data_IF_142563060818
#
_entry.id   IF_142563060818
#
_cell.length_a   1.000
_cell.length_b   1.000
_cell.length_c   1.000
_cell.angle_alpha   90.00
_cell.angle_beta   90.00
_cell.angle_gamma   90.00
#
_symmetry.space_group_name_H-M   'P 1'
#
loop_
_entity.id
_entity.type
_entity.pdbx_description
1 polymer ?
#
# COMPACT_ATOMS: atom_id res chain seq x y z
N UNK A 1 13.59 -3.46 -95.58
CA UNK A 1 14.69 -2.50 -95.83
C UNK A 1 15.36 -2.81 -94.56
N UNK A 2 16.79 -2.94 -94.07
CA UNK A 2 17.89 -2.12 -94.07
C UNK A 2 17.53 -0.97 -92.56
N UNK A 3 18.71 -0.99 -91.31
CA UNK A 3 19.99 -1.44 -91.41
C UNK A 3 19.69 -1.23 -89.81
N UNK A 4 20.93 -2.03 -88.96
CA UNK A 4 22.44 -2.17 -88.76
C UNK A 4 22.66 -1.01 -88.24
N UNK A 5 23.03 -1.31 -86.85
CA UNK A 5 24.44 -1.27 -86.35
C UNK A 5 24.38 -1.01 -85.19
N UNK A 6 24.85 -1.89 -83.98
CA UNK A 6 25.92 -2.17 -83.25
C UNK A 6 26.93 -1.17 -82.44
N UNK A 7 26.99 -1.95 -81.01
CA UNK A 7 28.02 -1.64 -80.49
C UNK A 7 28.50 -0.47 -79.82
N UNK A 8 28.68 -0.24 -78.24
CA UNK A 8 29.77 -0.44 -77.36
C UNK A 8 29.47 -0.63 -76.11
N UNK A 9 30.31 -1.45 -75.81
CA UNK A 9 30.73 -1.62 -74.37
C UNK A 9 31.40 -0.68 -73.45
N UNK A 10 31.06 -0.49 -72.61
CA UNK A 10 31.53 -0.03 -71.49
C UNK A 10 31.55 -0.07 -70.11
N UNK A 11 31.87 -1.21 -68.97
CA UNK A 11 32.06 -1.43 -67.75
C UNK A 11 32.17 -0.32 -67.07
N UNK A 12 31.04 0.02 -66.03
CA UNK A 12 32.04 1.20 -64.80
C UNK A 12 31.34 0.48 -63.44
N UNK A 13 32.44 -0.55 -62.92
CA UNK A 13 32.18 -1.17 -61.64
C UNK A 13 31.92 -0.04 -60.87
N UNK A 14 30.56 0.54 -60.11
CA UNK A 14 30.78 1.37 -58.93
C UNK A 14 30.35 0.16 -57.88
N UNK A 15 31.18 0.12 -57.37
CA UNK A 15 31.43 -0.18 -55.15
C UNK A 15 30.47 0.39 -54.83
N UNK A 16 29.54 0.57 -54.57
CA UNK A 16 28.60 0.52 -53.61
C UNK A 16 28.96 0.22 -52.38
N UNK A 17 29.29 0.83 -51.41
CA UNK A 17 30.10 1.06 -50.19
C UNK A 17 28.35 0.92 -49.08
N UNK A 18 27.76 -0.05 -49.19
CA UNK A 18 26.97 -0.40 -47.94
C UNK A 18 26.84 -0.03 -47.32
N UNK A 19 27.22 1.29 -46.25
CA UNK A 19 26.86 1.43 -45.08
C UNK A 19 26.07 1.03 -43.71
N UNK A 20 26.13 -0.46 -43.69
CA UNK A 20 25.01 -0.43 -42.83
C UNK A 20 25.05 0.23 -41.32
N UNK A 21 24.60 1.30 -41.62
CA UNK A 21 24.01 2.18 -39.97
C UNK A 21 23.35 1.49 -39.57
N UNK A 22 23.52 0.55 -38.39
CA UNK A 22 22.37 0.23 -37.60
C UNK A 22 21.55 0.78 -37.18
N UNK A 23 20.52 1.37 -38.00
CA UNK A 23 19.04 2.03 -37.06
C UNK A 23 18.65 1.13 -35.73
N UNK A 24 19.08 1.53 -34.55
CA UNK A 24 18.50 1.43 -33.43
C UNK A 24 17.17 1.39 -33.43
N UNK A 25 15.93 0.95 -34.30
CA UNK A 25 15.01 1.15 -33.93
C UNK A 25 14.73 1.34 -32.23
N UNK A 26 14.27 1.91 -31.83
CA UNK A 26 14.05 2.19 -30.11
C UNK A 26 12.51 1.69 -30.38
N UNK A 27 12.02 0.48 -30.30
CA UNK A 27 11.70 -0.30 -29.77
C UNK A 27 10.82 1.06 -28.65
N UNK A 28 9.63 1.03 -29.03
CA UNK A 28 8.85 2.07 -27.61
C UNK A 28 8.24 0.53 -27.40
N UNK A 29 9.04 -0.29 -26.40
CA UNK A 29 7.90 -1.30 -25.70
C UNK A 29 6.84 -0.66 -24.71
N UNK A 30 5.85 -1.02 -25.61
CA UNK A 30 4.62 -0.41 -25.00
C UNK A 30 4.41 -1.28 -23.47
N UNK A 31 3.94 -0.01 -22.63
CA UNK A 31 3.65 -0.48 -21.09
C UNK A 31 2.94 -1.35 -20.93
N UNK A 32 2.95 -2.59 -19.95
CA UNK A 32 2.27 -3.19 -19.27
C UNK A 32 1.07 -2.40 -18.46
N UNK A 33 0.04 -2.71 -18.80
CA UNK A 33 -0.91 -2.01 -18.14
C UNK A 33 -1.36 -2.95 -17.01
N UNK A 34 -1.27 -2.13 -15.40
CA UNK A 34 -1.63 -3.78 -14.11
C UNK A 34 -2.46 -2.57 -13.36
N UNK A 35 -3.54 -3.01 -12.72
CA UNK A 35 -4.22 -1.96 -12.07
C UNK A 35 -4.11 -3.04 -10.74
N UNK A 36 -3.47 -1.85 -9.98
CA UNK A 36 -3.66 -2.03 -8.58
C UNK A 36 -5.13 -1.45 -7.38
N UNK A 37 -5.26 -2.70 -6.72
CA UNK A 37 -6.37 -1.90 -5.88
C UNK A 37 -6.04 -1.83 -4.15
N UNK A 38 -5.78 -0.93 -3.79
CA UNK A 38 -5.51 -0.47 -2.43
C UNK A 38 -6.61 -0.30 -1.47
N UNK A 39 -6.00 -1.27 -0.04
CA UNK A 39 -7.58 -1.32 0.87
C UNK A 39 -7.71 0.36 1.05
N UNK A 40 -6.96 0.84 1.17
CA UNK A 40 -6.93 2.67 1.58
C UNK A 40 -6.11 3.75 1.02
N UNK A 41 -6.51 4.75 0.81
CA UNK A 41 -5.05 5.72 0.19
C UNK A 41 -4.93 6.06 1.46
N UNK A 42 -3.38 6.00 1.90
CA UNK A 42 -3.09 6.79 3.06
C UNK A 42 -1.61 6.95 3.03
N UNK A 43 -1.11 7.59 3.62
CA UNK A 43 0.29 8.08 4.05
C UNK A 43 0.94 6.89 4.64
N UNK A 44 0.57 6.04 5.47
CA UNK A 44 0.66 5.14 5.73
C UNK A 44 1.22 3.81 4.85
N UNK A 45 1.03 4.33 3.55
CA UNK A 45 1.85 3.17 2.37
C UNK A 45 2.93 4.14 1.39
N UNK A 46 2.99 5.24 1.97
CA UNK A 46 4.65 6.31 1.35
C UNK A 46 5.53 5.39 0.77
N UNK A 47 6.34 4.16 0.64
CA UNK A 47 7.01 3.79 -0.47
C UNK A 47 6.57 3.37 -1.44
N UNK A 48 4.89 3.06 -1.55
CA UNK A 48 4.07 2.75 -2.80
C UNK A 48 4.31 4.19 -3.87
N UNK A 49 3.82 5.33 -2.73
CA UNK A 49 3.69 6.65 -3.37
C UNK A 49 4.83 7.10 -4.04
N UNK A 50 6.11 6.98 -3.44
CA UNK A 50 6.99 6.98 -3.80
C UNK A 50 7.47 6.38 -5.22
N UNK A 51 6.82 5.11 -5.31
CA UNK A 51 7.27 4.34 -6.24
C UNK A 51 6.75 5.15 -7.70
N UNK A 52 5.20 5.34 -7.32
CA UNK A 52 4.84 5.92 -8.41
C UNK A 52 5.06 7.40 -8.86
N UNK A 53 5.42 8.39 -8.06
CA UNK A 53 5.71 9.84 -8.25
C UNK A 53 7.33 9.74 -8.66
N UNK A 54 8.20 8.95 -8.36
CA UNK A 54 9.12 8.75 -9.05
C UNK A 54 9.55 7.89 -9.91
N UNK A 55 8.08 7.53 -10.95
CA UNK A 55 7.89 7.03 -11.91
C UNK A 55 8.92 5.29 -11.83
N UNK A 56 9.03 5.09 -11.11
CA UNK A 56 9.90 3.87 -11.55
C UNK A 56 9.07 2.32 -11.35
N UNK A 57 7.55 2.37 -11.62
CA UNK A 57 6.79 1.55 -12.07
C UNK A 57 7.24 1.25 -13.72
N UNK A 58 7.61 2.71 -14.37
CA UNK A 58 7.08 2.94 -15.76
C UNK A 58 8.43 2.59 -15.95
N UNK A 59 9.35 2.91 -15.19
CA UNK A 59 11.25 2.60 -15.68
C UNK A 59 10.97 0.97 -15.40
N UNK A 60 10.07 0.29 -15.49
CA UNK A 60 10.06 -1.42 -14.67
C UNK A 60 8.93 -2.02 -15.78
N UNK A 61 8.62 -0.79 -17.04
CA UNK A 61 8.07 -1.10 -18.12
C UNK A 61 6.44 -1.56 -17.97
N UNK A 62 5.99 -1.16 -16.56
CA UNK A 62 4.49 -0.73 -16.11
C UNK A 62 3.71 0.48 -16.22
N UNK A 63 2.78 0.41 -16.96
CA UNK A 63 1.75 1.16 -16.84
C UNK A 63 0.87 1.36 -15.46
N UNK A 64 0.66 1.84 -14.53
CA UNK A 64 0.29 1.47 -13.08
C UNK A 64 -1.25 2.30 -13.21
N UNK A 65 -2.00 1.91 -12.95
CA UNK A 65 -3.62 2.22 -12.34
C UNK A 65 -3.35 2.03 -10.93
N UNK A 66 -3.64 3.01 -10.48
CA UNK A 66 -3.96 2.89 -8.95
C UNK A 66 -5.48 3.25 -8.29
N UNK A 67 -6.43 2.39 -7.68
CA UNK A 67 -7.97 2.24 -7.42
C UNK A 67 -8.35 2.16 -5.78
N UNK A 68 -8.71 2.66 -5.25
CA UNK A 68 -8.68 2.23 -3.97
C UNK A 68 -10.28 1.72 -3.44
N UNK A 69 -10.14 0.89 -3.15
CA UNK A 69 -11.04 -0.50 -2.74
C UNK A 69 -12.02 0.02 -1.53
N UNK A 70 -11.69 0.85 -0.52
CA UNK A 70 -12.32 1.58 0.43
C UNK A 70 -12.67 0.00 1.54
N UNK A 71 -11.49 -0.44 1.58
CA UNK A 71 -11.88 -1.96 2.85
C UNK A 71 -11.05 -2.96 2.12
N UNK A 72 -10.58 -4.16 2.49
CA UNK A 72 -9.97 -5.31 2.69
C UNK A 72 -10.61 -6.42 1.32
N UNK A 73 -11.96 -6.37 2.55
CA UNK A 73 -13.17 -7.16 1.50
C UNK A 73 -13.33 -6.67 0.11
N UNK A 74 -13.61 -5.76 -0.08
CA UNK A 74 -13.68 -5.16 -1.40
C UNK A 74 -12.72 -5.33 -2.40
N UNK A 75 -11.04 -4.89 -2.19
CA UNK A 75 -10.09 -5.48 -2.03
C UNK A 75 -9.76 -6.74 -2.98
N UNK A 76 -10.04 -7.82 -2.11
CA UNK A 76 -9.73 -8.87 -2.35
C UNK A 76 -10.93 -9.58 -3.17
N UNK A 77 -12.21 -8.97 -3.28
CA UNK A 77 -12.92 -9.10 -4.58
C UNK A 77 -12.93 -8.73 -5.96
N UNK A 78 -12.04 -7.26 -5.81
CA UNK A 78 -11.77 -7.07 -7.07
C UNK A 78 -10.85 -7.62 -7.68
N UNK A 79 -9.67 -8.19 -6.73
CA UNK A 79 -8.72 -9.14 -7.65
C UNK A 79 -9.22 -10.44 -7.72
N UNK A 80 -10.78 -10.71 -7.11
CA UNK A 80 -10.65 -12.26 -7.28
C UNK A 80 -11.68 -12.47 -8.53
N UNK A 81 -12.33 -11.17 -8.62
CA UNK A 81 -13.44 -10.57 -9.93
C UNK A 81 -12.62 -10.65 -11.14
N UNK A 82 -11.29 -10.25 -11.07
CA UNK A 82 -10.27 -9.80 -12.38
C UNK A 82 -10.89 -8.70 -12.40
N UNK A 83 -10.95 -7.65 -11.49
CA UNK A 83 -11.33 -6.42 -12.52
C UNK A 83 -9.81 -5.54 -11.77
N UNK A 84 -9.08 -5.95 -11.07
CA UNK A 84 -7.58 -5.70 -10.43
C UNK A 84 -7.24 -6.71 -10.85
N UNK A 85 -5.80 -6.53 -10.98
CA UNK A 85 -4.64 -7.41 -11.29
C UNK A 85 -3.74 -7.94 -9.78
N UNK A 86 -3.60 -6.93 -9.44
CA UNK A 86 -2.92 -7.17 -7.79
C UNK A 86 -3.76 -6.49 -6.73
N UNK A 87 -3.86 -6.63 -5.42
CA UNK A 87 -4.66 -6.19 -4.46
C UNK A 87 -3.29 -5.41 -3.28
N UNK A 88 -3.65 -4.69 -3.00
CA UNK A 88 -2.77 -4.33 -1.64
C UNK A 88 -4.05 -4.03 -0.41
N UNK A 89 -3.50 -4.67 0.34
CA UNK A 89 -4.80 -4.96 2.06
C UNK A 89 -3.76 -5.65 2.63
N UNK A 90 -4.32 -6.33 3.79
CA UNK A 90 -4.20 -6.68 5.75
C UNK A 90 -4.01 -8.20 4.54
N UNK A 91 -2.66 -8.49 5.25
CA UNK A 91 -1.87 -10.11 4.93
C UNK A 91 -3.35 -11.21 5.03
N UNK A 92 -4.36 -11.00 5.91
CA UNK A 92 -4.85 -12.34 7.01
C UNK A 92 -6.37 -12.05 5.22
N UNK A 93 -6.21 -11.71 4.28
CA UNK A 93 -7.56 -11.10 3.25
C UNK A 93 -7.34 -12.68 2.25
N UNK A 94 -6.13 -13.42 2.33
CA UNK A 94 -5.43 -14.59 1.57
C UNK A 94 -6.05 -15.55 2.11
N UNK A 95 -5.78 -15.84 3.36
CA UNK A 95 -6.52 -16.76 4.57
C UNK A 95 -8.25 -16.93 3.95
N UNK A 96 -8.74 -16.04 4.35
CA UNK A 96 -10.15 -15.86 3.90
C UNK A 96 -10.56 -16.28 2.99
N UNK A 97 -10.02 -15.88 1.92
CA UNK A 97 -10.18 -16.18 -0.13
C UNK A 97 -9.58 -17.96 0.33
N UNK A 98 -8.33 -18.34 0.44
CA UNK A 98 -8.62 -19.77 0.44
C UNK A 98 -9.60 -20.40 1.17
N UNK A 99 -9.77 -20.43 2.22
CA UNK A 99 -11.29 -20.75 2.82
C UNK A 99 -12.29 -20.97 1.85
N UNK A 100 -12.64 -19.94 1.37
CA UNK A 100 -14.07 -19.70 0.36
C UNK A 100 -13.50 -20.43 -0.82
N UNK A 101 -12.51 -20.21 -1.50
CA UNK A 101 -12.03 -20.91 -3.27
C UNK A 101 -10.37 -21.35 -2.98
N UNK A 102 -10.39 -22.44 -2.55
CA UNK A 102 -8.86 -23.09 -2.71
C UNK A 102 -8.25 -23.20 -4.29
N UNK A 103 -9.30 -23.32 -4.89
CA UNK A 103 -8.89 -23.64 -6.38
C UNK A 103 -8.12 -22.45 -6.65
N UNK A 104 -8.35 -21.29 -6.93
CA UNK A 104 -7.09 -20.19 -7.21
C UNK A 104 -6.90 -18.91 -6.42
N UNK A 105 -6.78 -19.50 -5.22
CA UNK A 105 -6.84 -18.40 -4.12
C UNK A 105 -5.73 -17.22 -4.19
N UNK A 106 -5.72 -16.19 -2.94
CA UNK A 106 -4.73 -15.56 -3.09
C UNK A 106 -3.54 -15.38 -2.35
N UNK A 107 -2.35 -14.73 -3.13
CA UNK A 107 -0.65 -15.16 -2.77
C UNK A 107 -0.41 -14.29 -2.24
N UNK A 108 -0.29 -14.17 -0.93
CA UNK A 108 0.69 -12.99 -0.83
C UNK A 108 2.63 -12.62 -1.22
N UNK A 109 2.78 -12.16 -2.33
CA UNK A 109 3.69 -12.07 -2.77
C UNK A 109 5.07 -11.26 -2.43
N UNK A 110 4.26 -9.71 -1.80
CA UNK A 110 5.41 -8.75 -1.13
C UNK A 110 4.81 -7.89 0.15
N UNK A 111 5.36 -7.78 1.24
CA UNK A 111 4.83 -6.73 2.40
C UNK A 111 5.36 -5.80 2.03
N UNK A 112 4.59 -4.78 2.42
CA UNK A 112 5.16 -3.61 2.54
C UNK A 112 5.69 -2.89 4.04
N UNK A 113 4.28 -2.99 4.69
CA UNK A 113 4.74 -2.62 6.30
C UNK A 113 4.72 -3.49 7.53
N UNK A 114 5.48 -3.41 8.10
CA UNK A 114 5.70 -4.73 9.31
C UNK A 114 4.86 -4.15 10.54
N UNK A 115 4.02 -3.24 10.44
CA UNK A 115 3.75 -2.44 12.23
C UNK A 115 2.46 -1.89 11.67
N UNK A 116 1.11 -1.96 12.61
CA UNK A 116 0.22 -1.39 12.29
C UNK A 116 0.63 0.00 12.60
N UNK A 117 -0.64 0.55 11.70
CA UNK A 117 -0.52 1.97 11.16
C UNK A 117 -1.79 2.53 11.81
N UNK A 118 -2.34 2.72 12.69
CA UNK A 118 -3.13 2.75 13.05
C UNK A 118 -2.90 3.04 14.63
N UNK A 119 -3.44 4.68 15.59
CA UNK A 119 -3.31 4.75 16.47
C UNK A 119 -4.90 5.07 17.24
N UNK A 120 -4.09 5.07 18.70
CA UNK A 120 -5.40 5.14 19.96
C UNK A 120 -5.68 6.38 19.86
N UNK A 121 -6.71 6.85 19.63
CA UNK A 121 -7.27 8.34 19.45
C UNK A 121 -8.54 8.41 21.29
N UNK A 122 -8.19 9.44 21.78
CA UNK A 122 -9.04 9.88 23.26
C UNK A 122 -9.68 11.05 23.20
N UNK A 123 -10.71 10.87 23.58
CA UNK A 123 -11.31 12.42 23.89
C UNK A 123 -10.92 13.37 24.97
N UNK A 124 -9.75 12.54 25.56
CA UNK A 124 -9.16 13.18 26.62
C UNK A 124 -7.62 13.02 26.32
N UNK A 125 -7.26 14.87 26.64
CA UNK A 125 -5.55 14.24 26.60
C UNK A 125 -4.84 13.26 28.14
N UNK A 126 -4.40 12.08 27.82
CA UNK A 126 -3.73 11.63 29.01
C UNK A 126 -2.05 10.96 28.45
N UNK A 127 -0.98 12.04 29.11
CA UNK A 127 -0.05 11.53 29.30
C UNK A 127 0.63 10.36 30.00
N UNK A 128 0.05 9.90 30.83
CA UNK A 128 0.14 9.02 31.40
C UNK A 128 -0.59 7.23 30.77
N UNK A 129 -1.39 7.16 29.77
CA UNK A 129 -2.34 6.50 29.34
C UNK A 129 -1.65 4.54 29.26
N UNK A 130 -2.38 4.20 29.84
CA UNK A 130 -2.28 2.51 30.25
C UNK A 130 -3.48 1.44 29.00
N UNK A 131 -2.59 0.42 28.71
CA UNK A 131 -4.03 0.08 27.92
C UNK A 131 -5.06 -0.70 28.79
N UNK A 132 -4.74 -0.89 29.68
CA UNK A 132 -6.06 -0.97 31.35
C UNK A 132 -6.60 -0.24 31.26
N UNK A 133 -6.82 1.34 31.13
CA UNK A 133 -7.71 2.66 31.10
C UNK A 133 -9.19 2.11 29.90
N UNK A 134 -8.55 1.51 29.27
CA UNK A 134 -9.90 0.80 28.42
C UNK A 134 -10.60 0.37 28.71
N UNK A 135 -10.95 -0.46 30.19
CA UNK A 135 -11.90 -1.20 30.86
C UNK A 135 -13.01 -0.51 31.09
N UNK A 136 -14.19 -0.82 30.74
CA UNK A 136 -15.49 -0.57 31.24
C UNK A 136 -15.89 0.94 29.85
N UNK A 137 -14.65 1.28 28.66
CA UNK A 137 -14.94 1.68 27.67
C UNK A 137 -15.89 1.60 26.80
N UNK A 138 -15.91 2.84 25.95
CA UNK A 138 -16.51 2.17 24.25
C UNK A 138 -15.64 3.10 23.24
N UNK A 139 -15.34 2.00 22.75
CA UNK A 139 -14.12 2.40 21.38
C UNK A 139 -14.78 2.11 20.38
N UNK A 140 -14.31 2.73 19.36
CA UNK A 140 -14.91 2.70 17.75
C UNK A 140 -13.29 1.56 17.17
N UNK A 141 -13.58 0.38 17.26
CA UNK A 141 -12.11 -0.39 17.23
C UNK A 141 -12.31 -0.63 15.06
N UNK A 142 -12.71 -0.61 14.54
CA UNK A 142 -12.41 -1.02 13.38
C UNK A 142 -14.04 -2.01 13.11
N UNK A 143 -13.79 -2.48 11.83
CA UNK A 143 -14.24 -3.53 11.29
C UNK A 143 -13.62 -5.26 11.51
N UNK A 144 -15.25 -6.10 11.94
CA UNK A 144 -14.76 -7.03 12.25
C UNK A 144 -14.03 -7.83 11.52
N UNK A 145 -12.84 -8.51 11.50
CA UNK A 145 -11.98 -9.33 11.17
C UNK A 145 -11.08 -8.93 9.67
N UNK A 146 -11.37 -7.69 10.12
CA UNK A 146 -10.00 -6.92 9.26
C UNK A 146 -8.60 -6.73 10.61
N UNK A 147 -7.55 -6.61 9.72
CA UNK A 147 -6.25 -6.57 10.54
C UNK A 147 -6.14 -5.80 11.22
N UNK A 148 -6.71 -3.97 10.91
CA UNK A 148 -6.77 -3.24 12.20
C UNK A 148 -7.22 -3.69 13.71
N UNK A 149 -8.40 -4.38 13.52
CA UNK A 149 -9.21 -4.80 14.47
C UNK A 149 -8.87 -6.06 15.60
N UNK A 150 -8.26 -6.87 14.70
CA UNK A 150 -7.62 -8.14 14.99
C UNK A 150 -6.06 -7.69 15.81
N UNK A 151 -5.42 -6.57 15.27
CA UNK A 151 -4.57 -6.31 16.08
C UNK A 151 -4.62 -5.39 17.08
N UNK A 152 -5.39 -4.75 17.37
CA UNK A 152 -5.98 -3.61 18.68
C UNK A 152 -6.30 -5.34 19.16
N UNK A 153 -7.16 -5.87 19.14
CA UNK A 153 -7.42 -7.49 20.06
C UNK A 153 -6.29 -7.75 20.57
N UNK A 154 -5.37 -8.19 19.35
CA UNK A 154 -4.37 -8.81 19.96
C UNK A 154 -3.57 -7.96 20.87
N UNK A 155 -3.34 -6.38 21.07
CA UNK A 155 -2.64 -5.33 22.00
C UNK A 155 -3.63 -5.87 23.42
N UNK A 156 -4.85 -5.44 22.76
CA UNK A 156 -5.90 -6.10 24.28
C UNK A 156 -5.17 -7.11 25.09
N UNK A 157 -5.54 -8.79 24.14
CA UNK A 157 -5.22 -9.61 25.17
C UNK A 157 -3.86 -9.83 25.84
N UNK A 158 -2.77 -8.91 24.97
CA UNK A 158 -1.77 -8.96 25.41
C UNK A 158 -0.93 -8.11 26.55
N UNK A 159 -1.92 -7.34 26.96
CA UNK A 159 -2.09 -6.31 28.29
C UNK A 159 -2.94 -6.88 29.30
N UNK A 160 -3.59 -8.40 29.06
CA UNK A 160 -4.86 -8.90 30.10
C UNK A 160 -5.81 -8.16 29.99
N UNK A 161 -6.29 -7.72 28.95
CA UNK A 161 -7.85 -7.55 28.67
C UNK A 161 -8.36 -8.34 27.49
N UNK A 162 -9.83 -8.43 28.40
CA UNK A 162 -10.36 -9.70 27.22
C UNK A 162 -11.96 -8.48 26.21
N UNK A 163 -11.10 -8.70 25.06
CA UNK A 163 -11.69 -7.69 24.57
C UNK A 163 -13.39 -7.95 24.33
N UNK A 164 -13.99 -9.14 24.83
CA UNK A 164 -15.63 -9.79 24.18
C UNK A 164 -16.16 -8.67 26.22
N UNK A 165 -15.74 -8.81 26.92
CA UNK A 165 -15.67 -8.74 28.21
C UNK A 165 -15.63 -7.15 28.62
N UNK A 166 -14.29 -6.88 28.70
CA UNK A 166 -13.83 -5.95 29.42
C UNK A 166 -14.26 -4.33 29.52
N UNK A 167 -14.86 -3.99 27.65
CA UNK A 167 -14.96 -2.71 27.45
C UNK A 167 -15.85 -3.57 25.70
N UNK A 168 -16.44 -1.90 25.07
CA UNK A 168 -17.19 -2.32 24.35
C UNK A 168 -16.35 -1.75 22.48
N UNK A 169 -16.59 -2.92 22.00
CA UNK A 169 -15.92 -2.41 20.76
C UNK A 169 -16.73 -2.33 19.67
N UNK A 170 -17.37 -1.08 19.23
CA UNK A 170 -17.65 -1.22 18.16
C UNK A 170 -17.19 -1.15 16.57
N UNK A 171 -17.69 -2.24 15.63
CA UNK A 171 -17.23 -2.44 14.54
C UNK A 171 -18.16 -2.46 13.28
N UNK A 172 -19.15 -1.90 14.02
CA UNK A 172 -20.28 -1.13 12.63
C UNK A 172 -20.00 -0.30 11.82
N UNK A 173 -18.81 0.61 12.15
CA UNK A 173 -18.21 1.85 11.76
C UNK A 173 -17.79 1.40 10.26
N UNK A 174 -18.02 1.40 9.40
CA UNK A 174 -17.17 1.65 7.82
C UNK A 174 -16.05 2.53 7.70
N UNK A 175 -15.30 1.53 7.07
CA UNK A 175 -13.30 2.27 7.16
C UNK A 175 -13.52 3.49 6.28
N UNK A 176 -12.96 4.37 7.62
CA UNK A 176 -12.70 5.99 7.15
C UNK A 176 -13.85 6.95 7.73
N UNK A 177 -15.02 6.06 8.27
CA UNK A 177 -16.00 7.08 8.56
C UNK A 177 -15.81 6.84 10.45
N UNK A 178 -14.71 6.79 11.24
CA UNK A 178 -14.61 6.28 12.67
C UNK A 178 -13.84 7.81 13.08
N UNK A 179 -13.25 8.61 12.75
CA UNK A 179 -13.25 9.86 13.01
C UNK A 179 -14.76 10.73 13.21
N UNK A 180 -15.27 10.77 12.10
CA UNK A 180 -16.33 11.25 11.93
C UNK A 180 -17.67 10.42 13.09
N UNK A 181 -17.76 9.56 12.98
CA UNK A 181 -18.55 9.27 14.27
C UNK A 181 -18.07 9.25 15.31
N UNK A 182 -16.90 9.33 16.02
CA UNK A 182 -16.26 10.18 16.52
C UNK A 182 -16.49 11.34 17.42
N UNK A 183 -16.40 12.25 16.48
CA UNK A 183 -17.11 13.29 16.51
C UNK A 183 -18.30 14.37 16.40
N UNK A 184 -18.85 13.00 16.16
CA UNK A 184 -20.71 13.12 15.90
C UNK A 184 -21.31 13.54 17.08
N UNK A 185 -22.26 14.31 17.15
CA UNK A 185 -23.36 14.45 18.30
C UNK A 185 -23.63 13.36 18.89
N UNK A 186 -23.83 13.28 20.28
CA UNK A 186 -23.84 12.08 21.15
C UNK A 186 -23.39 10.52 20.81
N UNK A 187 -22.12 10.96 20.36
CA UNK A 187 -21.48 9.60 20.28
C UNK A 187 -20.75 9.17 21.16
N UNK A 188 -21.10 7.81 21.67
CA UNK A 188 -20.83 7.41 23.14
C UNK A 188 -19.51 7.01 23.45
N UNK A 189 -18.53 6.78 22.08
CA UNK A 189 -17.07 6.79 22.30
C UNK A 189 -16.33 7.68 23.42
N UNK A 190 -15.54 7.17 23.97
CA UNK A 190 -13.95 7.55 24.75
C UNK A 190 -13.10 7.11 23.65
N UNK A 191 -12.69 6.54 23.02
CA UNK A 191 -11.50 6.02 21.75
C UNK A 191 -12.23 5.42 20.79
N UNK A 192 -11.21 6.13 19.74
CA UNK A 192 -11.18 5.31 18.30
C UNK A 192 -9.87 4.59 17.66
N UNK A 193 -10.12 4.13 17.33
CA UNK A 193 -8.35 3.48 16.48
C UNK A 193 -8.59 4.32 14.82
N UNK A 194 -7.51 5.19 14.81
CA UNK A 194 -7.78 5.73 13.62
C UNK A 194 -6.41 5.84 13.00
N UNK A 195 -6.60 5.81 11.53
CA UNK A 195 -5.14 5.95 10.35
C UNK A 195 -4.98 6.99 10.29
N UNK A 196 -3.79 7.68 9.86
CA UNK A 196 -3.48 9.12 9.39
C UNK A 196 -4.15 9.15 7.83
N UNK A 197 -4.29 10.61 7.74
CA UNK A 197 -4.12 11.48 8.25
C UNK A 197 -5.39 11.88 9.50
N UNK A 198 -6.52 10.95 9.58
CA UNK A 198 -7.30 11.14 10.66
C UNK A 198 -7.21 11.18 11.97
N UNK A 199 -6.17 10.49 12.38
CA UNK A 199 -5.39 10.76 13.92
C UNK A 199 -4.93 12.11 14.16
N UNK A 200 -4.04 12.44 13.22
CA UNK A 200 -3.33 13.97 13.33
C UNK A 200 -4.46 15.12 13.19
N UNK A 201 -5.37 14.96 12.38
CA UNK A 201 -6.72 16.27 12.05
C UNK A 201 -7.61 15.98 13.39
N UNK A 202 -7.62 15.23 14.05
CA UNK A 202 -8.45 15.09 15.01
C UNK A 202 -7.62 16.00 16.09
N UNK A 203 -6.38 15.87 16.21
CA UNK A 203 -5.32 16.41 17.01
C UNK A 203 -5.47 17.48 16.83
N UNK A 204 -5.25 18.26 15.28
CA UNK A 204 -5.47 19.44 15.46
C UNK A 204 -6.55 20.43 15.70
N UNK A 205 -7.78 19.65 15.22
CA UNK A 205 -9.04 20.50 15.79
C UNK A 205 -9.58 20.13 16.96
N UNK A 206 -8.44 20.08 17.99
CA UNK A 206 -8.73 19.65 19.59
C UNK A 206 -9.98 18.55 19.85
N UNK A 207 -9.76 18.06 19.03
CA UNK A 207 -11.48 16.90 19.29
C UNK A 207 -10.86 15.39 19.56
N UNK A 208 -9.46 15.05 19.80
CA UNK A 208 -9.21 14.12 19.89
C UNK A 208 -7.31 14.09 20.42
N UNK A 209 -6.55 13.27 21.13
CA UNK A 209 -5.29 13.47 21.15
C UNK A 209 -5.11 11.51 20.89
N UNK A 210 -3.81 11.89 20.41
CA UNK A 210 -3.53 10.23 20.00
C UNK A 210 -2.33 9.94 21.74
N UNK A 211 -3.20 8.69 22.14
CA UNK A 211 -2.27 8.31 23.44
C UNK A 211 -2.10 7.15 23.16
N UNK A 212 -1.95 6.50 21.96
CA UNK A 212 -0.84 5.07 21.73
C UNK A 212 -1.39 4.80 20.34
N UNK A 213 0.36 4.54 19.89
CA UNK A 213 0.70 3.49 18.79
C UNK A 213 0.26 2.09 18.73
N UNK A 214 -0.78 1.70 18.38
CA UNK A 214 -0.98 0.34 17.74
C UNK A 214 0.56 -0.17 16.81
N UNK A 215 0.88 0.44 16.00
CA UNK A 215 2.43 -0.15 15.80
C UNK A 215 3.55 -0.72 16.74
N UNK A 216 3.37 0.22 17.69
CA UNK A 216 4.35 0.14 18.33
C UNK A 216 4.39 -0.92 19.56
N UNK A 217 2.62 -1.02 19.84
CA UNK A 217 1.99 -2.01 20.68
C UNK A 217 2.00 -3.48 20.59
N UNK A 218 1.81 -3.77 19.05
CA UNK A 218 1.70 -4.88 18.27
C UNK A 218 3.09 -5.47 18.47
N UNK A 219 3.86 -4.68 17.81
CA UNK A 219 5.57 -5.20 17.40
C UNK A 219 5.29 -4.94 16.30
N UNK A 220 6.26 -6.21 15.93
CA UNK A 220 6.30 -6.16 14.14
C UNK A 220 5.48 -7.79 14.13
N UNK A 221 4.56 -7.24 12.49
CA UNK A 221 3.17 -8.13 11.92
C UNK A 221 3.33 -8.23 11.05
N UNK A 222 2.94 -8.85 9.81
CA UNK A 222 2.83 -9.20 8.28
C UNK A 222 1.57 -7.96 7.75
N UNK A 223 1.52 -6.87 8.53
CA UNK A 223 0.55 -6.01 8.33
C UNK A 223 -0.17 -5.75 7.14
N UNK A 224 0.43 -5.40 5.84
CA UNK A 224 -0.20 -4.88 4.31
C UNK A 224 0.89 -5.64 3.58
N UNK A 225 0.18 -6.29 2.51
CA UNK A 225 1.07 -7.18 1.73
C UNK A 225 0.29 -7.17 0.27
N UNK A 226 1.25 -6.99 -0.42
CA UNK A 226 0.70 -7.02 -1.66
C UNK A 226 0.14 -8.76 -2.45
N UNK A 227 -0.86 -9.16 -3.07
CA UNK A 227 -1.33 -10.68 -3.40
C UNK A 227 -2.09 -10.32 -4.94
N UNK A 228 -1.95 -11.21 -5.41
CA UNK A 228 -2.31 -11.89 -6.70
C UNK A 228 -3.21 -12.65 -6.34
N UNK A 229 -3.86 -13.50 -7.73
CA UNK A 229 -4.27 -14.97 -7.46
C UNK A 229 -3.23 -16.46 -8.18
N UNK A 230 -3.24 -17.08 -7.43
CA UNK A 230 -2.39 -18.27 -7.78
C UNK A 230 -2.50 -18.35 -9.25
N UNK A 231 -3.35 -18.17 -10.53
CA UNK A 231 -3.33 -18.25 -11.51
C UNK A 231 -2.55 -17.44 -12.32
N UNK A 232 -2.96 -16.09 -11.49
CA UNK A 232 -1.98 -14.99 -12.09
C UNK A 232 -0.54 -14.60 -12.05
N UNK A 233 -0.35 -15.09 -10.99
CA UNK A 233 1.18 -15.43 -10.70
C UNK A 233 1.86 -16.64 -11.26
N UNK A 234 1.22 -17.28 -11.50
CA UNK A 234 1.85 -18.63 -12.45
C UNK A 234 1.94 -18.12 -13.90
N UNK A 235 1.34 -17.25 -14.68
CA UNK A 235 0.79 -16.77 -15.61
C UNK A 235 1.72 -15.52 -15.99
N UNK A 236 1.92 -14.66 -14.99
CA UNK A 236 2.76 -13.45 -15.14
C UNK A 236 3.62 -13.02 -13.75
N UNK A 237 4.86 -13.82 -14.20
CA UNK A 237 6.15 -13.92 -13.01
C UNK A 237 6.60 -12.52 -13.20
N UNK A 238 7.24 -12.80 -14.69
CA UNK A 238 7.68 -11.11 -14.71
C UNK A 238 6.91 -9.70 -15.09
N UNK A 239 5.96 -9.81 -15.04
CA UNK A 239 5.26 -8.63 -14.44
C UNK A 239 5.45 -8.28 -12.92
N UNK A 240 5.26 -9.39 -12.33
CA UNK A 240 5.09 -8.94 -10.49
C UNK A 240 6.60 -9.28 -10.16
N UNK A 241 7.56 -9.65 -11.03
CA UNK A 241 9.07 -9.39 -10.69
C UNK A 241 9.12 -8.15 -10.99
N UNK A 242 8.60 -7.33 -12.05
CA UNK A 242 8.95 -5.90 -12.30
C UNK A 242 8.00 -5.15 -11.61
N UNK A 243 7.02 -5.23 -11.03
CA UNK A 243 6.12 -4.33 -10.08
C UNK A 243 7.30 -4.91 -8.71
N UNK A 244 7.60 -5.65 -8.61
CA UNK A 244 8.52 -5.87 -7.20
C UNK A 244 9.38 -4.94 -7.00
N UNK A 245 10.28 -4.91 -8.48
CA UNK A 245 11.75 -4.37 -8.50
C UNK A 245 11.21 -2.77 -7.95
N UNK A 246 9.89 -2.30 -8.74
CA UNK A 246 9.83 -0.79 -8.18
C UNK A 246 9.16 -0.48 -7.46
N UNK A 247 8.63 -1.38 -6.19
CA UNK A 247 8.61 -1.16 -4.91
C UNK A 247 9.68 -1.15 -4.40
N UNK A 248 10.80 -2.11 -4.43
CA UNK A 248 12.12 -2.34 -4.00
C UNK A 248 12.79 -1.08 -3.93
N UNK A 249 12.30 -0.08 -5.03
CA UNK A 249 13.00 1.23 -5.11
C UNK A 249 12.33 2.32 -4.55
N UNK A 250 11.25 2.31 -3.98
CA UNK A 250 10.06 3.00 -3.66
C UNK A 250 10.77 3.00 -1.57
N UNK A 251 11.10 1.16 -1.37
CA UNK A 251 11.63 1.05 -0.40
C UNK A 251 12.68 1.55 -0.01
N UNK A 252 13.71 1.71 -0.95
CA UNK A 252 15.27 2.10 -0.60
C UNK A 252 15.18 3.56 -0.73
N UNK A 253 14.38 4.38 -1.07
CA UNK A 253 13.87 5.67 -1.19
C UNK A 253 13.63 5.86 0.67
N UNK A 254 12.81 5.27 0.62
CA UNK A 254 12.40 5.69 2.23
C UNK A 254 13.13 5.28 3.67
N UNK A 255 14.44 4.38 3.29
CA UNK A 255 15.21 4.26 3.88
C UNK A 255 16.29 4.85 3.89
N UNK A 256 16.31 6.32 3.20
CA UNK A 256 17.67 6.51 2.62
C UNK A 256 17.59 8.16 2.48
N UNK A 257 16.21 8.64 2.73
CA UNK A 257 16.18 9.45 2.69
C UNK A 257 15.33 10.02 3.90
N UNK A 258 14.73 11.79 4.32
CA UNK A 258 14.14 12.31 5.35
C UNK A 258 13.02 12.45 4.95
N UNK A 259 12.17 12.21 6.26
CA UNK A 259 10.74 12.38 6.37
C UNK A 259 10.73 13.80 5.65
N UNK A 260 10.68 15.09 5.35
CA UNK A 260 10.53 16.18 4.66
C UNK A 260 10.98 15.81 3.17
N UNK A 261 11.56 14.94 2.93
CA UNK A 261 11.68 14.59 1.47
C UNK A 261 11.09 13.85 0.69
N UNK A 262 11.15 12.57 1.66
CA UNK A 262 9.55 11.78 1.27
C UNK A 262 8.09 12.42 0.71
N UNK A 263 8.00 13.22 2.04
CA UNK A 263 6.68 14.00 1.86
C UNK A 263 6.59 15.11 1.34
N UNK A 264 7.59 15.53 0.38
CA UNK A 264 7.98 16.13 -0.74
C UNK A 264 7.19 15.44 -2.08
N UNK A 265 8.07 14.26 -1.66
CA UNK A 265 7.54 13.64 -2.90
C UNK A 265 6.40 12.72 -3.65
N UNK A 266 5.40 12.64 -2.25
CA UNK A 266 4.14 11.96 -2.17
C UNK A 266 3.44 13.43 -2.02
N UNK A 267 3.21 14.16 -1.97
CA UNK A 267 2.48 15.27 -1.87
C UNK A 267 1.64 15.40 -2.88
N UNK A 268 1.92 15.22 -3.96
CA UNK A 268 0.80 14.95 -5.20
C UNK A 268 -0.54 13.83 -5.03
N UNK A 269 -0.09 12.72 -4.16
CA UNK A 269 -1.28 12.05 -3.98
C UNK A 269 -1.88 12.35 -3.22
N UNK A 270 -1.65 13.21 -1.70
CA UNK A 270 -2.49 13.94 -0.73
C UNK A 270 -2.62 15.16 -0.92
N UNK A 271 -3.20 15.90 -2.20
CA UNK A 271 -3.13 17.60 -2.67
C UNK A 271 -4.35 18.60 -1.29
N UNK A 272 -4.71 17.86 -0.66
CA UNK A 272 -5.72 18.30 0.51
C UNK A 272 -4.87 18.42 1.50
N UNK A 273 -3.66 17.56 1.63
CA UNK A 273 -3.24 17.85 3.32
C UNK A 273 -1.85 18.96 2.66
N UNK A 274 -1.64 19.85 3.92
CA UNK A 274 -0.44 20.70 3.48
C UNK A 274 0.89 19.40 3.88
N UNK A 275 1.91 20.27 3.31
CA UNK A 275 2.86 19.52 3.87
C UNK A 275 3.76 19.18 4.68
N UNK A 276 3.14 20.36 5.69
CA UNK A 276 4.21 19.89 6.82
C UNK A 276 3.34 18.68 8.16
N UNK A 277 1.84 19.03 7.54
CA UNK A 277 1.35 18.15 8.10
C UNK A 277 1.57 16.30 7.59
N UNK A 278 1.49 16.85 6.29
CA UNK A 278 2.38 15.05 5.84
C UNK A 278 3.66 14.68 5.72
N UNK A 279 4.76 16.01 6.50
CA UNK A 279 5.84 15.52 6.92
C UNK A 279 5.70 15.09 8.41
N UNK A 280 4.64 15.68 9.36
CA UNK A 280 4.77 15.14 10.39
C UNK A 280 4.25 13.82 10.54
N UNK A 281 3.21 13.40 9.62
CA UNK A 281 2.82 11.91 9.53
C UNK A 281 3.83 11.43 8.83
N UNK A 282 5.00 11.27 8.39
CA UNK A 282 5.44 10.39 7.55
C UNK A 282 6.92 10.37 8.81
N UNK A 283 6.87 11.38 9.63
CA UNK A 283 7.83 11.36 10.60
C UNK A 283 7.84 10.55 11.51
N UNK A 284 6.21 10.07 12.21
CA UNK A 284 5.43 9.71 12.84
C UNK A 284 5.44 8.12 12.46
N UNK A 285 5.52 7.96 10.82
CA UNK A 285 5.31 6.32 10.35
C UNK A 285 7.06 5.72 10.45
N UNK A 286 8.02 7.10 10.27
CA UNK A 286 9.23 6.44 10.19
C UNK A 286 10.42 6.06 11.23
N UNK A 287 10.11 6.86 12.51
CA UNK A 287 10.39 6.36 14.09
C UNK A 287 9.92 5.58 14.36
N UNK A 288 8.68 5.19 13.99
CA UNK A 288 7.95 3.71 14.58
C UNK A 288 8.33 2.63 13.56
N UNK A 289 9.40 2.87 12.95
CA UNK A 289 10.01 1.44 12.13
C UNK A 289 8.68 0.72 10.91
N UNK A 290 8.06 1.76 10.40
CA UNK A 290 6.65 0.68 10.14
C UNK A 290 7.07 0.16 8.62
N UNK A 291 7.99 0.89 8.41
CA UNK A 291 8.00 -0.18 6.86
C UNK A 291 9.03 -0.87 6.59
N UNK A 292 8.93 -1.85 6.22
CA UNK A 292 10.40 -2.99 5.79
C UNK A 292 11.65 -2.73 5.06
N UNK A 293 12.48 -3.07 5.27
CA UNK A 293 14.11 -2.72 4.65
C UNK A 293 13.90 -3.49 2.67
N UNK A 294 13.42 -4.64 2.94
CA UNK A 294 12.70 -5.26 1.31
C UNK A 294 11.33 -5.96 1.75
N UNK A 295 10.84 -6.36 0.48
CA UNK A 295 9.49 -6.78 0.50
C UNK A 295 9.52 -8.23 0.73
N UNK A 296 10.30 -8.55 1.57
CA UNK A 296 9.94 -10.43 1.60
C UNK A 296 9.25 -10.70 2.96
N UNK A 297 8.36 -11.39 2.60
CA UNK A 297 7.36 -12.24 3.50
C UNK A 297 7.74 -13.23 4.81
N UNK A 298 8.37 -12.61 5.95
CA UNK A 298 8.94 -13.55 6.58
C UNK A 298 7.73 -14.65 7.31
N UNK A 299 7.97 -16.09 7.23
CA UNK A 299 7.39 -16.77 8.00
C UNK A 299 7.35 -16.54 9.30
N UNK A 300 8.51 -15.79 9.79
CA UNK A 300 8.56 -15.86 11.40
C UNK A 300 8.04 -14.33 11.76
N UNK A 301 7.44 -13.71 11.10
CA UNK A 301 6.46 -12.49 11.24
C UNK A 301 4.84 -13.61 11.23
N UNK A 302 4.83 -14.03 10.30
CA UNK A 302 3.39 -14.78 10.51
C UNK A 302 3.40 -15.83 11.74
N UNK A 303 3.81 -16.68 12.30
CA UNK A 303 4.04 -17.46 12.99
C UNK A 303 3.50 -16.94 14.47
#
# INVERSE_FOLDING_TARGET
MKKWISVFLSALAVLSLTACGGQKTSQTSSLTKVTLNEVAHSIFYAPQYVAIENGYFKDEGIDLTLVTGFGADKTATAVVSGEADIGFMGSESSIYIYNQNPDDYLVNFAQLTQRAGNFLVARTNSDTFQWTDLKGTYVYGGRAGGMPEMVFEYILKKNGIDPAVDLTIDQSIDFGSTAAAFTGNGSPAEYTVEFEPSATALEQEGKGYVVASLGEASGYVPYTAYSAKQSYLSAHPDILQAFTNALQKGMDYVQTHTPEEIAKVIQPQFAETDLDTITAIVTRYYEQDTWKKDLIFEQSSFD
#
